data_IF_817915242386
#
_entry.id   IF_817915242386
#
_cell.length_a   1.000
_cell.length_b   1.000
_cell.length_c   1.000
_cell.angle_alpha   90.00
_cell.angle_beta   90.00
_cell.angle_gamma   90.00
#
_symmetry.space_group_name_H-M   'P 1'
#
loop_
_entity.id
_entity.type
_entity.pdbx_description
1 polymer ?
#
# COMPACT_ATOMS: atom_id res chain seq x y z
N UNK A 1 -15.76 -0.92 2.96
CA UNK A 1 -16.47 -1.82 2.31
C UNK A 1 -14.83 -2.63 3.21
N UNK A 2 -15.52 -4.03 3.88
CA UNK A 2 -14.71 -5.11 3.93
C UNK A 2 -15.10 -6.04 3.59
N UNK A 3 -14.08 -7.63 3.03
CA UNK A 3 -14.34 -8.65 3.03
C UNK A 3 -13.48 -9.91 3.52
N UNK A 4 -14.13 -11.01 3.55
CA UNK A 4 -13.64 -11.50 4.09
C UNK A 4 -12.97 -13.15 2.75
N UNK A 5 -13.43 -12.30 2.02
CA UNK A 5 -12.45 -13.52 1.21
C UNK A 5 -12.90 -12.39 -0.56
N UNK A 6 -12.03 -12.76 -1.48
CA UNK A 6 -11.97 -12.26 -2.96
C UNK A 6 -12.19 -13.37 -3.91
N UNK A 7 -13.24 -13.55 -4.90
CA UNK A 7 -12.88 -14.45 -6.17
C UNK A 7 -12.33 -14.33 -6.76
N UNK A 8 -11.56 -13.05 -7.23
CA UNK A 8 -11.41 -11.75 -8.18
C UNK A 8 -10.72 -11.23 -7.65
N UNK A 9 -9.61 -11.29 -6.47
CA UNK A 9 -9.17 -9.93 -6.23
C UNK A 9 -7.78 -9.62 -7.44
N UNK A 10 -7.86 -8.50 -7.62
CA UNK A 10 -7.14 -7.43 -8.72
C UNK A 10 -5.63 -6.67 -7.90
N UNK A 11 -5.14 -6.83 -8.53
CA UNK A 11 -3.67 -6.21 -8.35
C UNK A 11 -3.50 -5.04 -9.72
N UNK A 12 -2.41 -4.11 -10.10
CA UNK A 12 -2.08 -3.71 -11.14
C UNK A 12 -1.70 -4.43 -12.23
N UNK A 13 -2.02 -3.95 -13.61
CA UNK A 13 -1.40 -4.67 -14.89
C UNK A 13 -2.11 -6.01 -14.52
N UNK A 14 -3.48 -6.15 -14.48
CA UNK A 14 -3.79 -7.33 -14.20
C UNK A 14 -3.22 -8.21 -13.50
N UNK A 15 -2.76 -8.10 -12.70
CA UNK A 15 -1.96 -9.43 -11.83
C UNK A 15 -2.92 -9.42 -10.93
N UNK A 16 -2.99 -11.13 -10.25
CA UNK A 16 -4.13 -11.34 -9.42
C UNK A 16 -3.50 -11.19 -7.99
N UNK A 17 -4.77 -10.81 -7.04
CA UNK A 17 -4.21 -10.62 -5.18
C UNK A 17 -4.92 -11.53 -4.57
N UNK A 18 -3.93 -12.66 -4.30
CA UNK A 18 -4.77 -13.89 -3.73
C UNK A 18 -4.32 -13.85 -2.13
N UNK A 19 -5.60 -14.36 -1.49
CA UNK A 19 -5.62 -14.26 -0.08
C UNK A 19 -6.91 -15.45 -0.12
N UNK A 20 -6.57 -16.38 1.16
CA UNK A 20 -7.61 -17.67 1.68
C UNK A 20 -8.52 -17.03 2.58
N UNK A 21 -9.48 -16.93 2.59
CA UNK A 21 -10.86 -16.78 3.02
C UNK A 21 -10.61 -16.51 4.74
N UNK A 22 -10.88 -15.27 4.93
CA UNK A 22 -10.71 -14.72 6.43
C UNK A 22 -9.47 -14.53 6.59
N UNK A 23 -8.56 -14.96 6.51
CA UNK A 23 -6.65 -14.73 7.18
C UNK A 23 -6.08 -13.63 6.78
N UNK A 24 -6.48 -12.44 5.94
CA UNK A 24 -5.88 -11.42 5.42
C UNK A 24 -6.81 -10.28 5.35
N UNK A 25 -6.32 -9.08 5.64
CA UNK A 25 -7.40 -8.14 5.86
C UNK A 25 -7.54 -7.39 4.32
N UNK A 26 -8.88 -7.47 3.93
CA UNK A 26 -9.06 -7.22 2.54
C UNK A 26 -9.97 -5.45 2.84
N UNK A 27 -10.06 -4.49 2.14
CA UNK A 27 -10.60 -3.55 2.14
C UNK A 27 -10.52 -2.85 0.99
N UNK A 28 -11.91 -1.82 0.74
CA UNK A 28 -11.51 -0.59 -0.18
C UNK A 28 -12.20 0.42 0.54
N UNK A 29 -11.63 1.28 0.66
CA UNK A 29 -12.70 3.05 0.21
C UNK A 29 -13.25 3.65 -0.52
N UNK A 30 -13.94 4.48 -0.38
CA UNK A 30 -14.42 5.02 -1.60
C UNK A 30 -14.08 6.68 -1.02
N UNK A 31 -13.71 7.45 -1.79
CA UNK A 31 -13.29 8.52 -1.49
C UNK A 31 -13.73 9.45 -2.66
N UNK A 32 -14.32 10.97 -2.53
CA UNK A 32 -14.90 11.75 -3.15
C UNK A 32 -14.18 12.89 -2.19
N UNK A 33 -12.41 13.04 -3.60
CA UNK A 33 -12.00 14.04 -3.19
C UNK A 33 -12.74 15.54 -3.94
N UNK A 34 -12.25 16.74 -3.32
CA UNK A 34 -12.43 17.89 -3.69
C UNK A 34 -11.30 18.15 -4.48
N UNK A 35 -9.83 17.40 -4.55
CA UNK A 35 -8.86 18.17 -4.79
C UNK A 35 -8.38 18.16 -5.98
N UNK A 36 -7.64 18.75 -6.96
CA UNK A 36 -7.16 18.33 -8.36
C UNK A 36 -6.83 16.75 -8.48
N UNK A 37 -7.13 16.25 -9.52
CA UNK A 37 -6.81 15.00 -10.13
C UNK A 37 -5.49 14.43 -10.09
N UNK A 38 -4.17 15.60 -10.19
CA UNK A 38 -3.07 15.24 -9.86
C UNK A 38 -2.73 15.06 -8.57
N UNK A 39 -3.44 14.97 -7.53
CA UNK A 39 -3.21 14.51 -6.19
C UNK A 39 -3.75 13.42 -6.11
N UNK A 40 -4.33 12.65 -6.78
CA UNK A 40 -5.64 11.51 -6.42
C UNK A 40 -4.17 10.73 -6.43
N UNK A 41 -3.23 10.41 -7.10
CA UNK A 41 -2.07 9.43 -7.13
C UNK A 41 -1.32 9.17 -5.41
N UNK A 42 -1.31 10.39 -4.75
CA UNK A 42 -0.61 10.65 -3.58
C UNK A 42 -1.82 9.97 -2.49
N UNK A 43 -2.67 9.85 -2.90
CA UNK A 43 -3.54 8.86 -2.05
C UNK A 43 -3.47 7.36 -1.68
N UNK A 44 -2.73 6.64 -2.90
CA UNK A 44 -2.09 5.30 -2.60
C UNK A 44 -0.78 5.38 -1.63
N UNK A 45 -0.28 6.34 -2.30
CA UNK A 45 0.91 6.93 -0.64
C UNK A 45 0.85 7.08 0.57
N UNK A 46 -0.46 7.95 0.77
CA UNK A 46 -1.10 8.31 1.50
C UNK A 46 -1.42 6.66 2.65
N UNK A 47 -2.27 5.82 1.90
CA UNK A 47 -2.35 5.01 2.57
C UNK A 47 -1.42 3.75 2.65
N UNK A 48 -0.15 3.62 2.09
CA UNK A 48 1.12 3.11 2.65
C UNK A 48 1.53 3.78 3.38
N UNK A 49 1.71 4.81 3.34
CA UNK A 49 2.80 5.82 4.57
C UNK A 49 2.17 5.01 6.09
N UNK A 50 0.62 5.00 6.06
CA UNK A 50 -0.20 5.43 7.17
C UNK A 50 -0.09 3.30 7.96
N UNK A 51 -0.34 2.51 6.45
CA UNK A 51 0.05 1.34 6.67
C UNK A 51 1.71 0.83 7.94
N UNK A 52 2.56 1.18 6.97
CA UNK A 52 3.80 1.58 7.55
C UNK A 52 4.01 2.24 8.81
N UNK A 53 3.69 3.26 9.34
CA UNK A 53 3.55 3.96 10.57
C UNK A 53 2.93 2.95 11.75
N UNK A 54 2.16 1.86 11.10
CA UNK A 54 1.24 0.94 12.17
C UNK A 54 2.41 -0.13 12.12
N UNK A 55 2.88 -0.66 11.01
CA UNK A 55 3.90 -1.92 11.29
C UNK A 55 4.80 -1.54 11.97
N UNK A 56 5.64 -0.09 11.93
CA UNK A 56 6.64 0.23 12.86
C UNK A 56 6.25 0.61 13.98
N UNK A 57 4.83 0.47 14.61
CA UNK A 57 4.90 0.71 16.19
C UNK A 57 4.37 -0.96 16.26
N UNK A 58 4.11 -1.90 15.48
CA UNK A 58 4.45 -3.62 16.12
C UNK A 58 6.19 -3.42 16.31
N UNK A 59 6.62 -2.64 15.72
CA UNK A 59 8.38 -3.00 16.14
C UNK A 59 8.83 -3.76 14.22
N UNK A 60 8.22 -3.79 13.57
CA UNK A 60 8.48 -4.16 12.02
C UNK A 60 9.47 -3.22 11.63
N UNK A 61 10.54 -3.25 10.61
CA UNK A 61 10.98 -2.43 9.84
C UNK A 61 10.07 -2.92 8.25
N UNK A 62 9.28 -1.63 7.91
CA UNK A 62 8.99 -1.21 6.86
C UNK A 62 9.11 -0.16 6.29
N UNK A 63 8.91 -0.31 4.91
CA UNK A 63 9.08 0.66 3.99
C UNK A 63 7.60 0.56 2.69
N UNK A 64 7.99 1.66 1.73
CA UNK A 64 7.29 1.98 1.04
C UNK A 64 8.31 1.60 -0.59
N UNK A 65 7.68 0.55 -1.29
CA UNK A 65 7.91 0.33 -2.85
C UNK A 65 7.04 1.09 -3.73
N UNK A 66 7.51 2.24 -4.86
CA UNK A 66 7.27 2.49 -5.48
C UNK A 66 6.07 1.38 -6.50
N UNK A 67 4.86 1.66 -7.03
CA UNK A 67 4.21 2.91 -6.74
C UNK A 67 3.04 2.31 -5.81
N UNK A 68 3.24 1.46 -5.12
CA UNK A 68 1.84 1.14 -4.38
C UNK A 68 2.00 -0.76 -3.33
N UNK A 69 3.13 -0.85 -3.24
CA UNK A 69 3.41 -1.81 -1.74
C UNK A 69 4.30 -1.56 -0.91
N UNK A 70 4.12 -2.01 0.29
CA UNK A 70 4.32 -1.81 1.20
C UNK A 70 5.29 -2.74 2.02
N UNK A 71 6.43 -3.18 2.10
CA UNK A 71 6.98 -4.05 2.07
C UNK A 71 7.87 -4.51 3.64
N UNK A 72 8.47 -5.24 3.84
CA UNK A 72 9.21 -5.29 5.19
C UNK A 72 10.36 -6.03 4.81
N UNK A 73 11.52 -5.28 5.61
CA UNK A 73 13.14 -5.76 5.60
C UNK A 73 13.24 -6.66 6.31
N UNK A 74 13.55 -7.82 5.50
CA UNK A 74 13.75 -9.24 6.56
C UNK A 74 14.99 -10.29 5.75
N UNK A 75 16.03 -9.71 5.68
CA UNK A 75 17.00 -10.21 5.12
C UNK A 75 16.68 -9.98 3.85
N UNK A 76 15.75 -9.57 3.10
CA UNK A 76 15.12 -9.33 1.99
C UNK A 76 13.91 -9.12 1.56
N UNK A 77 13.47 -8.08 1.36
CA UNK A 77 11.98 -7.37 0.68
C UNK A 77 11.06 -8.10 0.75
N UNK A 78 10.29 -7.97 1.38
CA UNK A 78 9.02 -9.07 1.28
C UNK A 78 7.71 -7.99 1.47
N UNK A 79 7.01 -8.68 0.43
CA UNK A 79 5.92 -7.91 0.30
C UNK A 79 4.64 -8.38 1.58
N UNK A 80 4.20 -7.13 2.06
CA UNK A 80 2.97 -7.46 3.23
C UNK A 80 1.87 -6.63 2.75
N UNK A 81 1.86 -6.05 1.85
CA UNK A 81 1.01 -5.22 1.58
C UNK A 81 0.54 -4.42 0.11
N UNK A 82 -0.25 -4.97 -0.62
CA UNK A 82 -0.53 -4.06 -1.91
C UNK A 82 -1.81 -3.38 -2.07
N UNK A 83 -1.82 -2.48 -2.49
CA UNK A 83 -2.41 -1.19 -2.87
C UNK A 83 -3.02 -0.59 -3.98
N UNK A 84 -4.21 -0.59 -4.63
CA UNK A 84 -5.01 -0.66 -5.75
C UNK A 84 -5.87 0.73 -6.01
N UNK A 85 -5.64 1.66 -6.26
CA UNK A 85 -6.88 3.00 -6.68
C UNK A 85 -7.09 2.87 -7.87
N UNK A 86 -8.07 3.03 -8.21
CA UNK A 86 -9.11 3.14 -9.13
C UNK A 86 -9.92 4.53 -9.18
N UNK A 87 -9.84 5.16 -10.27
CA UNK A 87 -10.69 6.52 -10.89
C UNK A 87 -11.85 5.94 -10.96
N UNK A 88 -13.03 5.92 -10.80
CA UNK A 88 -14.09 5.61 -11.18
C UNK A 88 -14.87 6.88 -12.10
N UNK A 89 -15.32 7.52 -13.42
CA UNK A 89 -15.60 8.39 -14.15
C UNK A 89 -17.15 7.87 -14.10
N UNK A 90 -17.72 9.01 -13.36
CA UNK A 90 -18.91 9.45 -13.45
C UNK A 90 -19.89 10.79 -13.31
N UNK A 91 -21.30 11.61 -13.32
CA UNK A 91 -20.96 11.93 -12.70
C UNK A 91 -20.50 13.02 -12.03
N UNK A 92 -20.57 12.23 -10.46
CA UNK A 92 -19.50 12.90 -9.83
C UNK A 92 -18.44 11.50 -9.40
N UNK A 93 -17.62 11.86 -10.43
CA UNK A 93 -16.26 11.18 -9.90
C UNK A 93 -16.01 10.72 -8.57
N UNK A 94 -15.27 9.61 -7.99
CA UNK A 94 -14.95 8.87 -7.17
C UNK A 94 -14.04 8.57 -7.77
N UNK A 95 -12.78 7.95 -6.29
CA UNK A 95 -11.65 7.11 -5.89
C UNK A 95 -11.74 6.51 -5.22
N UNK A 96 -11.69 5.07 -5.99
CA UNK A 96 -11.79 3.63 -4.82
C UNK A 96 -10.53 3.34 -4.84
N UNK A 97 -10.19 3.40 -3.42
CA UNK A 97 -9.17 2.61 -3.22
C UNK A 97 -9.01 1.30 -1.83
N UNK A 98 -8.34 0.36 -2.95
CA UNK A 98 -8.43 -1.22 -2.17
C UNK A 98 -7.21 -1.33 -1.49
N UNK A 99 -6.93 -2.05 -0.38
CA UNK A 99 -5.56 -2.99 -0.07
C UNK A 99 -5.96 -4.14 0.48
N UNK A 100 -4.87 -5.23 0.08
CA UNK A 100 -4.38 -6.22 1.07
C UNK A 100 -3.48 -6.13 1.54
N UNK A 101 -4.04 -6.03 3.12
CA UNK A 101 -2.88 -6.69 4.16
C UNK A 101 -2.57 -8.03 4.60
N UNK A 102 -1.62 -8.75 4.34
CA UNK A 102 -1.06 -9.93 5.02
C UNK A 102 -1.53 -10.25 6.54
N UNK A 103 -2.31 -10.35 6.91
CA UNK A 103 -2.55 -11.31 8.74
C UNK A 103 -1.75 -12.04 8.88
N UNK A 104 -2.67 -13.01 8.76
CA UNK A 104 -2.36 -14.82 9.08
C UNK A 104 -1.45 -15.59 7.58
N UNK A 105 -1.72 -14.94 6.24
CA UNK A 105 -1.34 -16.14 5.23
C UNK A 105 -0.25 -15.17 4.23
N UNK A 106 0.75 -15.32 3.72
CA UNK A 106 1.16 -16.11 3.68
C UNK A 106 2.01 -16.81 5.18
N UNK A 107 2.09 -18.00 5.35
CA UNK A 107 3.22 -18.51 5.89
C UNK A 107 4.27 -19.05 5.55
N UNK A 108 5.70 -19.45 6.08
CA UNK A 108 6.61 -20.07 5.35
C UNK A 108 6.56 -21.15 4.69
N UNK A 109 5.30 -22.41 5.03
CA UNK A 109 5.10 -23.45 4.33
C UNK A 109 4.14 -23.60 3.15
N UNK A 110 3.55 -22.05 2.88
CA UNK A 110 2.58 -21.66 2.27
C UNK A 110 3.04 -21.80 0.88
N UNK A 111 2.38 -22.19 -0.63
CA UNK A 111 2.53 -22.08 -1.75
C UNK A 111 2.28 -20.49 -2.08
N UNK A 112 2.86 -19.74 -1.74
CA UNK A 112 2.49 -18.19 -1.91
C UNK A 112 3.50 -17.88 -2.48
N UNK A 113 3.22 -16.53 -3.39
CA UNK A 113 4.61 -15.78 -4.00
C UNK A 113 5.62 -15.60 -3.22
N UNK A 114 7.18 -15.87 -3.56
CA UNK A 114 7.98 -16.04 -2.75
C UNK A 114 8.50 -14.79 -2.23
N UNK A 115 8.69 -13.85 -2.90
CA UNK A 115 8.62 -12.75 -2.03
C UNK A 115 7.05 -12.01 -1.28
N UNK A 116 6.07 -12.63 -0.79
CA UNK A 116 5.03 -12.29 0.27
C UNK A 116 5.81 -12.73 1.48
N UNK A 117 4.92 -12.15 2.52
CA UNK A 117 5.30 -12.07 3.75
C UNK A 117 3.78 -11.70 4.78
N UNK A 118 3.62 -12.25 5.94
CA UNK A 118 2.20 -11.92 6.86
C UNK A 118 2.96 -11.79 8.29
N UNK A 119 2.09 -10.66 8.80
CA UNK A 119 2.38 -10.59 10.24
C UNK A 119 2.59 -12.16 11.25
N UNK A 120 1.67 -12.91 11.06
CA UNK A 120 1.44 -14.09 11.75
C UNK A 120 3.02 -15.03 11.39
N UNK A 121 3.64 -14.82 9.89
CA UNK A 121 5.32 -15.60 9.67
C UNK A 121 6.46 -14.33 10.58
N UNK A 122 6.11 -13.15 10.69
CA UNK A 122 6.89 -12.39 11.98
C UNK A 122 6.99 -12.63 13.07
N UNK A 123 5.82 -13.72 13.57
CA UNK A 123 5.60 -13.78 14.72
C UNK A 123 4.66 -12.98 15.44
N UNK A 124 3.74 -12.14 14.62
CA UNK A 124 2.94 -11.12 15.50
C UNK A 124 1.66 -11.69 14.86
N UNK A 125 0.94 -11.45 15.97
CA UNK A 125 -0.46 -11.81 16.00
C UNK A 125 -1.45 -10.82 16.61
N UNK A 126 -2.27 -10.29 15.56
CA UNK A 126 -2.91 -8.91 15.70
C UNK A 126 -4.27 -9.47 15.28
N UNK A 127 -5.58 -8.77 15.72
CA UNK A 127 -6.84 -8.93 15.58
C UNK A 127 -6.76 -8.01 14.13
N UNK A 128 -7.26 -8.45 12.98
CA UNK A 128 -7.32 -7.43 11.37
C UNK A 128 -8.30 -6.31 11.67
N UNK A 129 -9.28 -6.09 12.60
CA UNK A 129 -9.73 -5.33 12.94
C UNK A 129 -9.33 -4.18 13.37
N UNK A 130 -8.77 -4.37 14.17
CA UNK A 130 -8.03 -3.30 15.19
C UNK A 130 -6.63 -2.76 14.39
N UNK A 131 -6.15 -3.59 13.10
CA UNK A 131 -5.16 -2.95 12.28
C UNK A 131 -5.98 -2.22 11.51
N UNK A 132 -7.20 -2.42 11.07
CA UNK A 132 -8.19 -1.88 9.93
C UNK A 132 -8.38 -0.63 10.29
N UNK A 133 -8.54 -0.01 11.87
CA UNK A 133 -9.00 0.75 12.83
C UNK A 133 -7.82 1.74 12.78
N UNK A 134 -6.42 1.07 13.04
CA UNK A 134 -5.18 2.44 13.11
C UNK A 134 -5.11 2.38 11.97
N UNK A 135 -5.19 1.53 10.52
CA UNK A 135 -4.78 2.06 9.29
C UNK A 135 -5.50 3.18 9.02
N UNK A 136 -6.47 3.14 9.17
CA UNK A 136 -8.05 3.75 9.14
C UNK A 136 -7.79 5.92 9.42
N UNK A 137 -7.42 5.52 10.87
CA UNK A 137 -7.28 6.94 11.50
C UNK A 137 -5.62 7.28 10.98
N UNK A 138 -4.91 6.66 11.07
CA UNK A 138 -3.65 7.24 10.28
C UNK A 138 -3.61 7.85 8.75
N UNK A 139 -4.83 7.11 7.91
CA UNK A 139 -5.24 7.60 6.48
C UNK A 139 -5.49 8.60 6.65
N UNK A 140 -7.02 9.06 7.67
CA UNK A 140 -7.41 10.00 7.47
C UNK A 140 -6.85 11.28 8.02
N UNK A 141 -5.81 11.41 8.84
CA UNK A 141 -4.70 12.25 9.09
C UNK A 141 -4.02 12.37 7.82
N UNK A 142 -3.12 11.62 6.79
CA UNK A 142 -2.20 11.45 5.70
C UNK A 142 -3.32 12.14 4.90
N UNK A 143 -4.31 12.10 4.35
CA UNK A 143 -5.28 12.77 3.58
C UNK A 143 -5.62 14.16 3.79
N UNK A 144 -5.67 14.82 5.26
CA UNK A 144 -5.84 15.67 5.43
C UNK A 144 -3.98 16.51 5.34
N UNK A 145 -3.37 15.72 5.41
CA UNK A 145 -1.85 16.29 5.09
C UNK A 145 -1.93 16.64 3.08
N UNK A 146 -2.01 15.68 2.14
CA UNK A 146 -2.07 15.47 1.01
C UNK A 146 -2.96 16.65 0.72
N UNK A 147 -4.13 17.33 1.07
CA UNK A 147 -4.86 17.95 0.37
C UNK A 147 -4.46 19.53 0.98
N UNK A 148 -3.44 19.92 2.08
CA UNK A 148 -2.97 20.58 2.12
C UNK A 148 -1.77 21.11 1.16
N UNK A 149 -1.45 22.63 1.01
CA UNK A 149 -0.85 23.38 0.18
C UNK A 149 0.78 23.29 0.91
N UNK A 150 0.45 23.87 2.14
CA UNK A 150 1.31 23.70 2.98
C UNK A 150 2.38 22.13 3.80
N UNK A 151 1.32 21.33 3.66
CA UNK A 151 1.91 20.22 4.17
C UNK A 151 2.06 19.27 3.51
N UNK A 152 1.89 19.35 2.56
CA UNK A 152 2.72 18.76 0.81
C UNK A 152 3.76 18.36 1.32
N UNK A 153 4.46 19.44 1.69
CA UNK A 153 6.17 19.25 1.67
C UNK A 153 6.69 18.02 2.56
N UNK A 154 6.38 18.61 4.03
CA UNK A 154 6.28 17.10 5.16
C UNK A 154 5.98 15.65 4.95
N UNK A 155 4.87 15.69 4.03
CA UNK A 155 4.53 14.44 3.71
C UNK A 155 5.39 13.84 2.29
N UNK A 156 5.92 14.68 1.57
CA UNK A 156 6.61 13.89 0.19
C UNK A 156 8.14 13.63 1.37
N UNK A 157 8.53 14.01 2.21
CA UNK A 157 9.47 14.34 2.95
C UNK A 157 9.84 12.95 3.79
N UNK A 158 8.50 12.48 4.41
CA UNK A 158 8.33 11.06 5.09
C UNK A 158 8.53 9.96 4.28
N UNK A 159 7.57 10.43 2.94
CA UNK A 159 7.51 9.61 1.71
C UNK A 159 8.82 8.92 1.27
N UNK A 160 9.48 10.32 0.88
CA UNK A 160 10.96 9.60 0.99
C UNK A 160 11.79 9.14 1.86
N UNK A 161 11.50 9.23 3.39
CA UNK A 161 12.32 8.94 4.02
C UNK A 161 11.78 7.17 4.38
N UNK A 162 11.11 7.19 4.00
CA UNK A 162 10.36 5.28 3.80
C UNK A 162 10.76 4.66 2.55
N UNK A 163 10.97 5.62 1.83
CA UNK A 163 10.75 4.48 0.08
C UNK A 163 11.86 3.36 0.28
N UNK A 164 11.36 2.20 -0.12
CA UNK A 164 12.72 1.48 -1.17
C UNK A 164 13.15 1.89 -2.23
N UNK A 165 12.06 3.10 -3.01
CA UNK A 165 13.00 2.89 -4.61
C UNK A 165 13.61 4.34 -4.66
N UNK A 166 13.17 5.51 -3.85
CA UNK A 166 14.38 6.07 -4.31
C UNK A 166 15.49 6.13 -3.70
N UNK A 167 16.19 7.19 -4.18
CA UNK A 167 17.61 6.53 -3.78
C UNK A 167 18.41 5.49 -4.63
N UNK A 168 17.68 4.77 -5.27
CA UNK A 168 18.14 3.27 -5.87
C UNK A 168 17.58 2.58 -7.15
N UNK A 169 18.73 2.36 -7.71
CA UNK A 169 18.58 2.07 -9.44
C UNK A 169 17.10 1.22 -9.11
N UNK A 170 16.20 1.62 -10.35
CA UNK A 170 15.23 0.62 -10.81
C UNK A 170 15.22 0.69 -11.89
N UNK A 171 14.53 -0.55 -11.92
CA UNK A 171 13.62 -0.87 -13.34
C UNK A 171 12.31 -0.85 -13.69
N UNK A 172 11.91 0.58 -14.29
CA UNK A 172 10.56 0.91 -14.56
C UNK A 172 10.27 -0.35 -16.02
N UNK A 173 9.18 -1.48 -15.89
CA UNK A 173 8.43 -2.19 -16.76
C UNK A 173 7.61 -1.41 -17.40
N UNK A 174 7.75 -1.08 -19.05
CA UNK A 174 7.30 -0.31 -19.73
C UNK A 174 6.27 -1.05 -21.01
N UNK A 175 5.28 -0.93 -21.67
CA UNK A 175 4.61 -1.25 -22.76
C UNK A 175 5.20 -1.42 -24.12
N UNK A 176 6.10 -0.27 -24.35
CA UNK A 176 7.14 -0.14 -25.50
C UNK A 176 8.78 -0.06 -24.79
N UNK A 177 8.70 -0.82 -23.56
CA UNK A 177 9.82 -1.11 -23.33
C UNK A 177 10.60 -0.90 -21.74
N UNK A 178 11.48 -1.49 -21.44
CA UNK A 178 12.11 -1.51 -19.65
C UNK A 178 12.85 0.43 -19.67
N UNK A 179 12.75 0.69 -18.44
CA UNK A 179 13.77 1.70 -18.42
C UNK A 179 14.67 1.55 -17.39
N UNK A 180 15.71 1.55 -17.05
CA UNK A 180 16.71 1.82 -16.04
C UNK A 180 16.96 2.89 -15.80
N UNK A 181 17.40 3.19 -14.32
CA UNK A 181 17.83 4.38 -13.94
C UNK A 181 17.70 4.85 -11.98
N UNK A 182 18.22 5.30 -11.53
CA UNK A 182 18.03 5.78 -10.21
C UNK A 182 16.73 6.47 -9.79
N UNK A 183 16.17 6.32 -8.87
CA UNK A 183 14.87 6.90 -8.80
C UNK A 183 15.76 8.31 -7.79
N UNK A 184 15.29 9.31 -8.31
CA UNK A 184 15.69 10.62 -7.34
C UNK A 184 14.77 10.90 -6.63
N UNK A 185 13.43 11.29 -7.44
CA UNK A 185 12.87 11.87 -6.79
C UNK A 185 11.10 11.36 -6.92
N UNK A 186 9.91 11.76 -6.28
CA UNK A 186 8.40 11.52 -6.84
C UNK A 186 8.69 13.03 -7.47
N UNK A 187 7.89 12.94 -8.69
CA UNK A 187 7.43 13.54 -9.62
C UNK A 187 5.92 14.85 -9.35
#
# INVERSE_FOLDING_TARGET
LVSDHQTGGRGRLGRHWEAPPSKNLLFSVLLNPNWKMEKHQLVTLALALSTVEVLENLGLRATVKWPNDVMLERGSDKKIAGILAEYVQQEKPVLVVGMGLNIEWPLQEDSAPPDSISLKACGIEKDRWEMLIEILKNFEKKLLEVSSEKESTAFRQEYIARSSTIGNQVKVEKIDGDITGKAIDLG
#
